data_IF_902151344789
#
_entry.id   IF_902151344789
#
_cell.length_a   1.000
_cell.length_b   1.000
_cell.length_c   1.000
_cell.angle_alpha   90.00
_cell.angle_beta   90.00
_cell.angle_gamma   90.00
#
_symmetry.space_group_name_H-M   'P 1'
#
loop_
_entity.id
_entity.type
_entity.pdbx_description
1 polymer ?
#
# COMPACT_ATOMS: atom_id res chain seq x y z
N UNK A 1 34.46 29.98 -10.54
CA UNK A 1 34.33 28.45 -10.11
C UNK A 1 33.11 27.84 -10.47
N UNK A 2 32.84 27.10 -11.03
CA UNK A 2 31.24 27.00 -11.86
C UNK A 2 31.13 25.67 -10.69
N UNK A 3 30.07 26.17 -9.44
CA UNK A 3 29.49 25.21 -8.59
C UNK A 3 29.01 23.89 -9.18
N UNK A 4 29.59 22.66 -9.10
CA UNK A 4 28.39 22.02 -9.32
C UNK A 4 26.99 22.03 -9.10
N UNK A 5 26.48 21.58 -10.19
CA UNK A 5 24.65 21.54 -10.13
C UNK A 5 24.33 20.28 -8.85
N UNK A 6 23.95 21.43 -8.25
CA UNK A 6 23.26 19.88 -6.93
C UNK A 6 21.68 19.77 -6.81
N UNK A 7 21.46 18.70 -7.34
CA UNK A 7 19.86 18.55 -7.32
C UNK A 7 19.53 18.16 -5.70
N UNK A 8 18.56 19.19 -5.93
CA UNK A 8 17.81 18.91 -4.45
C UNK A 8 16.95 17.36 -4.34
N UNK A 9 16.87 16.65 -3.37
CA UNK A 9 16.30 15.89 -3.08
C UNK A 9 14.74 16.16 -2.60
N UNK A 10 13.74 15.51 -3.32
CA UNK A 10 12.37 16.20 -3.32
C UNK A 10 11.81 15.19 -2.65
N UNK A 11 12.06 14.00 -2.18
CA UNK A 11 11.55 13.09 -1.31
C UNK A 11 12.29 12.56 -0.20
N UNK A 12 11.25 12.02 0.37
CA UNK A 12 12.19 11.31 1.95
C UNK A 12 13.54 10.92 1.84
N UNK A 13 14.83 10.88 2.92
CA UNK A 13 16.03 10.64 2.65
C UNK A 13 15.49 9.47 3.46
N UNK A 14 14.58 8.66 4.09
CA UNK A 14 14.02 7.50 4.41
C UNK A 14 14.03 6.17 4.20
N UNK A 15 14.22 5.34 4.40
CA UNK A 15 13.44 3.55 3.70
C UNK A 15 11.96 3.79 4.61
N UNK A 16 11.34 4.77 4.23
CA UNK A 16 9.45 4.51 4.95
C UNK A 16 8.91 3.81 3.90
N UNK A 17 8.90 3.19 2.86
CA UNK A 17 7.69 3.16 2.33
C UNK A 17 6.81 3.97 1.11
N UNK A 18 7.34 5.43 1.24
CA UNK A 18 6.37 6.31 0.92
C UNK A 18 6.49 6.37 -1.27
N UNK A 19 6.65 5.25 -1.96
CA UNK A 19 7.00 4.92 -3.10
C UNK A 19 5.84 3.79 -3.21
N UNK A 20 5.56 3.18 -2.24
CA UNK A 20 4.31 2.54 -2.07
C UNK A 20 3.19 3.22 -1.78
N UNK A 21 3.06 3.85 -0.50
CA UNK A 21 1.90 4.05 0.36
C UNK A 21 2.06 5.62 0.10
N UNK A 22 2.76 6.38 -0.16
CA UNK A 22 2.43 7.71 -0.16
C UNK A 22 3.39 8.60 1.03
N UNK A 23 3.31 10.04 0.18
CA UNK A 23 4.78 10.53 1.70
C UNK A 23 3.30 11.87 2.44
N UNK A 24 2.01 11.35 2.05
CA UNK A 24 0.99 11.86 3.02
C UNK A 24 -0.28 11.07 2.99
N UNK A 25 -1.06 11.84 3.80
CA UNK A 25 -2.42 11.35 4.40
C UNK A 25 -3.82 10.63 3.68
N UNK A 26 -3.72 12.04 2.23
CA UNK A 26 -4.51 12.07 1.42
C UNK A 26 -4.02 11.24 -0.01
N UNK A 27 -3.02 10.70 -0.37
CA UNK A 27 -2.19 10.20 -0.96
C UNK A 27 -2.60 8.48 -0.39
N UNK A 28 -1.88 8.33 0.77
CA UNK A 28 -2.20 7.36 1.35
C UNK A 28 -3.67 5.86 1.66
N UNK A 29 -4.46 7.36 1.77
CA UNK A 29 -5.84 6.98 2.01
C UNK A 29 -6.43 6.42 0.98
N UNK A 30 -6.21 7.34 -0.23
CA UNK A 30 -6.55 7.31 -2.02
C UNK A 30 -5.99 5.92 -2.46
N UNK A 31 -5.25 5.55 -2.11
CA UNK A 31 -4.48 4.09 -2.50
C UNK A 31 -5.10 2.86 -1.49
N UNK A 32 -5.73 3.02 -0.25
CA UNK A 32 -6.64 1.96 -0.03
C UNK A 32 -7.55 1.41 -0.70
N UNK A 33 -7.77 0.04 -0.38
CA UNK A 33 -9.42 -0.27 -1.09
C UNK A 33 -10.57 0.56 -0.22
N UNK A 34 -11.85 0.27 -0.38
CA UNK A 34 -12.93 0.92 0.21
C UNK A 34 -13.53 -0.40 0.77
N UNK A 35 -14.17 -0.70 1.84
CA UNK A 35 -14.40 -1.51 2.37
C UNK A 35 -15.32 -1.25 3.37
N UNK A 36 -16.63 -2.14 3.10
CA UNK A 36 -17.75 -1.72 4.20
C UNK A 36 -17.68 -2.14 5.56
N UNK A 37 -17.96 -1.50 6.30
CA UNK A 37 -18.13 -1.80 7.63
C UNK A 37 -19.11 -1.22 8.61
N UNK A 38 -20.70 -2.34 9.20
CA UNK A 38 -21.69 -2.10 9.68
C UNK A 38 -21.44 -1.96 11.37
N UNK A 39 -21.83 -0.49 11.56
CA UNK A 39 -21.59 -0.15 12.71
C UNK A 39 -22.29 -0.73 14.13
N UNK A 40 -22.09 -0.54 14.90
CA UNK A 40 -23.10 -1.18 16.40
C UNK A 40 -24.68 -1.04 16.19
N UNK A 41 -25.22 0.10 15.95
CA UNK A 41 -26.57 -0.12 15.33
C UNK A 41 -27.12 -0.08 13.93
N UNK A 42 -26.42 -1.40 13.36
CA UNK A 42 -26.07 -1.69 12.22
C UNK A 42 -26.10 -0.58 10.49
N UNK A 43 -25.96 0.02 10.89
CA UNK A 43 -25.70 1.05 9.63
C UNK A 43 -24.36 0.85 9.35
N UNK A 44 -24.57 0.75 7.71
CA UNK A 44 -23.27 0.69 7.09
C UNK A 44 -22.55 2.16 6.22
N UNK A 45 -21.55 2.15 7.01
CA UNK A 45 -20.04 2.81 6.75
C UNK A 45 -19.06 2.49 5.54
N UNK A 46 -18.55 3.63 4.63
CA UNK A 46 -17.60 3.23 4.16
C UNK A 46 -15.64 3.58 4.70
N UNK A 47 -14.77 2.48 4.90
CA UNK A 47 -13.92 3.18 5.71
C UNK A 47 -12.36 2.36 4.42
N UNK A 48 -11.92 3.26 4.65
CA UNK A 48 -10.32 2.87 3.74
C UNK A 48 -10.08 1.13 4.41
N UNK A 49 -10.00 0.41 3.47
CA UNK A 49 -9.38 -1.10 4.16
C UNK A 49 -7.75 -0.83 4.25
N UNK A 50 -7.18 -2.34 4.65
CA UNK A 50 -6.20 -2.43 4.66
C UNK A 50 -5.52 -2.76 3.37
N UNK A 51 -5.78 -3.58 2.80
CA UNK A 51 -5.54 -3.78 1.26
C UNK A 51 -4.88 -2.75 0.75
N UNK A 52 -4.31 -2.68 -0.58
CA UNK A 52 -4.27 -1.51 -1.61
C UNK A 52 -5.12 -1.86 -2.66
N UNK A 53 -5.95 -0.89 -3.04
CA UNK A 53 -6.27 -1.15 -4.53
C UNK A 53 -5.53 -1.55 -5.78
N UNK A 54 -6.26 -2.57 -6.44
CA UNK A 54 -5.94 -2.79 -7.47
C UNK A 54 -6.48 -2.68 -8.48
N UNK A 55 -5.76 -2.89 -10.26
CA UNK A 55 -6.99 -3.14 -11.61
C UNK A 55 -6.97 -4.47 -11.94
N UNK A 56 -7.62 -5.16 -12.45
CA UNK A 56 -7.54 -6.36 -13.32
C UNK A 56 -7.30 -6.17 -14.91
N UNK A 57 -6.16 -7.07 -15.09
CA UNK A 57 -6.76 -6.84 -16.78
C UNK A 57 -7.48 -8.03 -17.55
N UNK A 58 -7.33 -7.84 -18.78
CA UNK A 58 -8.46 -8.95 -19.36
C UNK A 58 -8.18 -10.20 -18.87
N UNK A 59 -6.79 -10.35 -18.72
CA UNK A 59 -6.00 -12.06 -18.29
C UNK A 59 -6.70 -12.58 -16.73
N UNK A 60 -6.87 -11.54 -15.75
CA UNK A 60 -7.34 -11.61 -14.39
C UNK A 60 -5.72 -11.19 -13.47
N UNK A 61 -5.03 -10.68 -13.93
CA UNK A 61 -3.61 -10.21 -13.65
C UNK A 61 -4.27 -8.85 -12.60
N UNK A 62 -3.68 -8.45 -11.29
CA UNK A 62 -3.68 -7.66 -10.43
C UNK A 62 -2.37 -6.61 -11.55
N UNK A 63 -3.01 -5.30 -10.99
CA UNK A 63 -2.03 -4.40 -11.61
C UNK A 63 -2.07 -3.13 -10.56
N UNK A 64 -0.94 -1.97 -10.50
CA UNK A 64 -1.25 -0.72 -9.96
C UNK A 64 -2.84 -0.56 -10.51
N UNK A 65 -3.42 0.50 -9.30
CA UNK A 65 -4.28 1.00 -9.42
C UNK A 65 -4.34 2.33 -10.61
N UNK A 66 -5.17 2.95 -11.31
CA UNK A 66 -5.46 3.90 -11.92
C UNK A 66 -5.63 4.72 -10.92
N UNK A 67 -5.04 6.11 -11.33
CA UNK A 67 -5.12 7.76 -11.19
C UNK A 67 -6.78 7.87 -10.53
N UNK A 68 -7.87 7.29 -11.27
CA UNK A 68 -9.13 7.64 -10.82
C UNK A 68 -9.81 6.99 -9.89
N UNK A 69 -9.14 5.43 -10.43
CA UNK A 69 -9.64 5.03 -8.45
C UNK A 69 -9.29 5.10 -7.44
N UNK A 70 -8.13 5.93 -6.73
CA UNK A 70 -7.44 6.41 -6.38
C UNK A 70 -8.01 8.27 -5.74
N UNK A 71 -8.69 8.49 -6.62
CA UNK A 71 -9.39 9.88 -6.59
C UNK A 71 -8.30 11.08 -6.86
N UNK A 72 -7.41 10.48 -7.49
CA UNK A 72 -6.08 11.56 -7.47
C UNK A 72 -6.40 12.51 -9.27
N UNK A 73 -7.97 11.98 -9.50
CA UNK A 73 -8.13 12.26 -11.06
C UNK A 73 -8.32 14.33 -11.31
N UNK A 74 -8.03 14.94 -9.94
CA UNK A 74 -8.57 16.31 -9.86
C UNK A 74 -7.09 17.08 -9.66
N UNK A 75 -6.04 16.66 -9.74
CA UNK A 75 -4.79 17.47 -9.34
C UNK A 75 -4.59 17.65 -11.29
N UNK A 76 -4.68 18.96 -10.83
CA UNK A 76 -4.58 20.23 -12.06
C UNK A 76 -3.05 20.09 -12.62
N UNK A 77 -2.07 19.42 -13.12
CA UNK A 77 -1.05 19.80 -13.03
C UNK A 77 -0.77 19.85 -14.76
N UNK A 78 -0.49 21.00 -15.55
CA UNK A 78 -0.28 20.20 -16.69
C UNK A 78 0.54 19.40 -17.88
N UNK A 79 1.55 18.76 -17.30
CA UNK A 79 2.30 17.82 -17.33
C UNK A 79 1.72 16.28 -16.94
N UNK A 80 0.55 16.41 -16.21
CA UNK A 80 -0.18 14.99 -15.64
C UNK A 80 -0.24 13.72 -16.28
N UNK A 81 -0.29 12.50 -15.70
CA UNK A 81 -0.51 11.28 -16.03
C UNK A 81 -2.15 11.72 -16.34
N UNK A 82 -2.86 10.72 -17.34
CA UNK A 82 -4.37 10.88 -17.18
C UNK A 82 -4.77 10.07 -16.27
N UNK A 83 -6.61 10.75 -15.79
CA UNK A 83 -6.93 9.88 -15.06
C UNK A 83 -6.67 8.20 -15.17
N UNK A 84 -6.56 7.90 -16.19
CA UNK A 84 -6.43 6.10 -16.13
C UNK A 84 -5.42 5.66 -16.31
N UNK A 85 -4.34 6.70 -16.26
CA UNK A 85 -3.15 5.98 -15.88
C UNK A 85 -3.13 5.52 -14.76
N UNK A 86 -2.01 4.09 -14.80
CA UNK A 86 -1.25 3.49 -13.44
C UNK A 86 -0.60 4.71 -12.49
N UNK A 87 -0.96 4.22 -10.95
CA UNK A 87 -0.36 4.99 -9.76
C UNK A 87 0.11 4.67 -8.44
N UNK A 88 0.95 4.64 -8.30
CA UNK A 88 1.75 3.98 -6.98
C UNK A 88 1.37 4.91 -5.66
N UNK A 89 2.52 4.91 -4.62
CA UNK A 89 2.47 5.85 -3.49
C UNK A 89 3.72 7.02 -4.54
N UNK A 90 4.33 7.09 -5.24
CA UNK A 90 5.31 7.95 -6.02
C UNK A 90 4.87 7.80 -7.37
N UNK A 91 4.81 8.91 -7.86
CA UNK A 91 4.11 9.74 -8.93
C UNK A 91 4.93 8.92 -10.25
N UNK A 92 5.72 8.52 -10.08
CA UNK A 92 7.10 8.07 -10.94
C UNK A 92 7.03 6.20 -10.88
N UNK A 93 6.20 6.19 -10.57
CA UNK A 93 5.67 4.47 -10.50
C UNK A 93 5.31 4.06 -12.34
N UNK A 94 4.97 4.94 -12.99
CA UNK A 94 4.87 4.73 -13.99
C UNK A 94 5.69 5.05 -15.07
N UNK A 95 6.87 6.02 -14.65
CA UNK A 95 8.13 6.58 -15.38
C UNK A 95 8.35 5.76 -16.37
N UNK A 96 9.11 4.24 -16.38
CA UNK A 96 9.13 3.18 -16.92
C UNK A 96 8.43 2.01 -16.86
N UNK A 97 8.36 0.95 -17.50
CA UNK A 97 8.10 -0.50 -17.11
C UNK A 97 8.83 -0.97 -16.01
N UNK A 98 10.04 -0.97 -15.97
CA UNK A 98 10.78 -1.65 -15.14
C UNK A 98 10.59 -1.15 -13.19
N UNK A 99 10.22 0.11 -13.01
CA UNK A 99 9.59 0.93 -12.01
C UNK A 99 8.26 0.35 -11.59
N UNK A 100 7.60 0.32 -13.13
CA UNK A 100 5.77 -0.25 -12.56
C UNK A 100 6.19 -1.35 -11.95
N UNK A 101 6.82 -2.17 -12.39
CA UNK A 101 7.17 -3.55 -12.51
C UNK A 101 7.21 -3.72 -10.80
N UNK A 102 8.34 -3.64 -10.62
CA UNK A 102 8.60 -3.36 -8.82
C UNK A 102 7.66 -2.32 -7.55
N UNK A 103 7.03 -1.83 -8.18
CA UNK A 103 5.62 -1.10 -7.40
C UNK A 103 4.54 -2.00 -7.38
N UNK A 104 4.13 -2.97 -8.43
CA UNK A 104 3.38 -3.97 -8.61
C UNK A 104 3.87 -5.38 -7.54
N UNK A 105 5.26 -5.67 -7.55
CA UNK A 105 5.58 -6.52 -6.97
C UNK A 105 5.26 -5.88 -5.43
N UNK A 106 5.65 -4.91 -4.99
CA UNK A 106 5.67 -4.31 -3.63
C UNK A 106 3.49 -4.32 -3.32
N UNK A 107 3.11 -3.90 -4.17
CA UNK A 107 1.68 -4.18 -4.02
C UNK A 107 0.88 -5.62 -3.95
N UNK A 108 1.23 -6.43 -4.75
CA UNK A 108 0.95 -7.79 -4.25
C UNK A 108 1.60 -7.88 -3.18
N UNK A 109 2.64 -7.74 -2.42
CA UNK A 109 3.03 -8.52 -1.43
C UNK A 109 2.46 -7.90 -0.24
N UNK A 110 2.21 -6.73 -0.40
CA UNK A 110 1.44 -5.71 0.36
C UNK A 110 0.23 -6.64 0.68
N UNK A 111 -0.80 -6.58 -0.43
CA UNK A 111 -2.32 -7.28 0.04
C UNK A 111 -2.22 -8.83 0.00
N UNK A 112 -0.96 -9.65 -0.27
CA UNK A 112 -0.61 -11.26 0.62
C UNK A 112 -0.68 -11.09 1.36
N UNK A 113 0.19 -10.17 2.58
CA UNK A 113 0.53 -10.05 3.56
C UNK A 113 -0.89 -9.57 4.54
N UNK A 114 -1.48 -8.89 4.62
CA UNK A 114 -3.20 -8.13 5.17
C UNK A 114 -3.92 -9.28 4.82
N UNK A 115 -3.95 -10.42 3.87
CA UNK A 115 -4.45 -11.54 3.70
C UNK A 115 -4.21 -12.26 5.02
N UNK A 116 -2.96 -12.38 4.80
CA UNK A 116 -2.56 -13.43 6.16
C UNK A 116 -2.80 -13.11 7.13
N UNK A 117 -2.46 -11.84 7.64
CA UNK A 117 -2.56 -11.08 9.01
C UNK A 117 -4.08 -11.09 9.52
N UNK A 118 -4.96 -10.72 8.07
CA UNK A 118 -6.62 -11.07 8.24
C UNK A 118 -6.95 -12.41 9.17
N UNK A 119 -6.82 -13.21 8.66
CA UNK A 119 -6.93 -15.12 9.05
C UNK A 119 -6.27 -15.06 10.18
N UNK A 120 -4.99 -14.70 10.48
CA UNK A 120 -4.38 -14.47 11.69
C UNK A 120 -5.37 -13.99 12.95
N UNK A 121 -5.64 -13.17 12.91
CA UNK A 121 -5.96 -11.87 13.80
C UNK A 121 -7.37 -12.35 13.96
N UNK A 122 -8.46 -12.95 12.99
CA UNK A 122 -9.50 -13.48 13.46
C UNK A 122 -9.73 -14.61 13.96
N UNK A 123 -8.55 -14.95 14.10
CA UNK A 123 -8.13 -16.45 15.55
C UNK A 123 -7.67 -15.80 16.85
N UNK A 124 -7.24 -14.42 16.62
CA UNK A 124 -6.60 -14.02 18.53
C UNK A 124 -7.48 -12.86 18.77
N UNK A 125 -8.32 -13.13 20.13
CA UNK A 125 -8.86 -12.32 20.96
C UNK A 125 -8.58 -11.08 21.02
N UNK A 126 -7.51 -10.41 20.34
CA UNK A 126 -6.85 -9.16 20.46
C UNK A 126 -7.55 -8.17 19.80
N UNK A 127 -8.32 -8.62 18.97
CA UNK A 127 -8.50 -7.28 17.51
C UNK A 127 -10.32 -7.37 17.70
N UNK A 128 -10.71 -8.07 19.07
CA UNK A 128 -12.33 -8.14 19.18
C UNK A 128 -13.01 -7.20 19.64
N UNK A 129 -12.08 -6.05 20.26
CA UNK A 129 -12.69 -5.01 21.08
C UNK A 129 -12.10 -3.88 20.16
N UNK A 130 -12.00 -4.15 19.42
CA UNK A 130 -11.64 -2.64 18.05
C UNK A 130 -12.96 -2.82 17.33
N UNK A 131 -13.35 -1.36 16.59
CA UNK A 131 -14.10 -0.93 15.74
C UNK A 131 -14.00 -1.52 14.53
N UNK A 132 -14.61 -2.23 13.40
CA UNK A 132 -14.12 -2.48 12.18
C UNK A 132 -13.12 -1.44 11.54
N UNK A 133 -13.22 -0.15 11.74
CA UNK A 133 -12.60 0.67 11.26
C UNK A 133 -11.09 1.08 11.44
N UNK A 134 -11.15 0.64 12.85
CA UNK A 134 -9.88 1.01 13.69
C UNK A 134 -8.92 -0.40 13.46
N UNK A 135 -9.71 -1.91 13.30
CA UNK A 135 -9.17 -3.16 12.87
C UNK A 135 -8.35 -2.74 11.40
N UNK A 136 -9.14 -2.45 10.12
CA UNK A 136 -8.62 -2.24 9.17
C UNK A 136 -7.37 -1.28 9.00
N UNK A 137 -7.27 0.18 10.10
CA UNK A 137 -6.02 0.48 9.90
C UNK A 137 -5.11 -0.14 10.85
N UNK A 138 -5.42 -0.60 12.01
CA UNK A 138 -4.49 -1.10 12.61
C UNK A 138 -3.43 -2.31 11.80
N UNK A 139 -4.20 -3.14 10.92
CA UNK A 139 -3.54 -3.58 10.35
C UNK A 139 -2.96 -3.61 9.04
N UNK A 140 -3.55 -2.54 8.34
CA UNK A 140 -2.31 -1.06 7.35
C UNK A 140 -1.01 -1.20 8.41
N UNK A 141 -1.37 -0.76 9.35
CA UNK A 141 -0.31 0.07 9.97
C UNK A 141 0.87 -1.03 10.07
N UNK A 142 0.71 -2.31 11.26
CA UNK A 142 1.29 -3.42 11.64
C UNK A 142 2.18 -4.09 9.58
N UNK A 143 1.49 -3.83 9.07
CA UNK A 143 1.76 -4.32 7.77
C UNK A 143 3.13 -3.52 6.91
N UNK A 144 2.79 -1.90 7.22
CA UNK A 144 4.09 -1.06 7.32
C UNK A 144 5.34 -1.46 8.11
N UNK A 145 4.87 -1.55 9.20
CA UNK A 145 6.03 -2.16 10.24
C UNK A 145 6.94 -3.21 9.81
N UNK A 146 6.24 -4.24 9.38
CA UNK A 146 6.75 -5.69 8.65
C UNK A 146 7.51 -5.19 7.41
N UNK A 147 7.17 -4.70 6.22
CA UNK A 147 8.00 -3.86 5.57
C UNK A 147 9.32 -3.14 6.00
N UNK A 148 9.30 -2.48 6.40
CA UNK A 148 10.11 -1.70 7.09
C UNK A 148 10.96 -2.67 7.94
N UNK A 149 10.68 -4.00 8.65
CA UNK A 149 11.39 -4.43 9.65
C UNK A 149 12.05 -5.58 9.13
N UNK A 150 12.75 -5.76 8.07
CA UNK A 150 12.28 -7.47 7.40
C UNK A 150 13.24 -8.54 8.58
N UNK A 151 14.16 -7.95 9.31
CA UNK A 151 15.01 -9.22 10.15
C UNK A 151 14.29 -9.21 11.36
N UNK A 152 13.12 -8.82 11.37
CA UNK A 152 12.35 -9.17 12.74
C UNK A 152 12.06 -10.57 12.30
N UNK A 153 11.13 -10.67 11.10
CA UNK A 153 9.77 -11.04 10.78
C UNK A 153 10.44 -13.19 10.25
N UNK A 154 11.97 -12.92 9.48
CA UNK A 154 11.86 -14.21 9.28
C UNK A 154 12.49 -14.69 10.41
N UNK A 155 11.51 -16.00 11.11
CA UNK A 155 12.10 -17.02 12.03
C UNK A 155 13.12 -17.79 11.20
N UNK A 156 14.53 -17.41 11.33
CA UNK A 156 15.98 -18.16 10.63
C UNK A 156 15.05 -19.97 10.30
N UNK A 157 15.26 -19.61 9.40
CA UNK A 157 15.07 -21.18 8.56
C UNK A 157 15.43 -22.14 9.60
N UNK A 158 15.16 -22.80 10.44
CA UNK A 158 15.85 -23.88 11.31
C UNK A 158 16.51 -25.03 10.42
N UNK A 159 17.22 -24.49 9.94
CA UNK A 159 17.83 -26.13 9.23
C UNK A 159 18.06 -27.61 9.92
N UNK A 160 16.32 -27.75 9.48
CA UNK A 160 16.14 -29.32 10.45
C UNK A 160 17.62 -30.10 9.65
N UNK A 161 18.96 -30.58 10.75
CA UNK A 161 19.69 -31.17 10.57
C UNK A 161 18.81 -32.70 10.43
N UNK A 162 19.11 -33.42 9.09
CA UNK A 162 19.17 -34.52 9.19
C UNK A 162 20.62 -35.13 9.71
N UNK A 163 20.83 -36.12 10.41
CA UNK A 163 21.38 -36.69 10.56
C UNK A 163 21.43 -37.99 10.47
#
# INVERSE_FOLDING_TARGET
MNKPREQMNGITAFIDGSNIYGSDDETSIGLRDVVQVTGANGEKTTTPGARLKTQEDSAGNEHLPTRRQCGFASLKEPAVPTPDDLTGGDIRAVEQPGITSIHTLFLHEHNRIVDALKVLWEAEAKTKDLSADAREDFIFQVRIFFEMNPKQNFPACQKTGRS
#
